data_IF_660562677307
#
_entry.id   IF_660562677307
#
_cell.length_a   1.000
_cell.length_b   1.000
_cell.length_c   1.000
_cell.angle_alpha   90.00
_cell.angle_beta   90.00
_cell.angle_gamma   90.00
#
_symmetry.space_group_name_H-M   'P 1'
#
loop_
_entity.id
_entity.type
_entity.pdbx_description
1 polymer ?
#
# COMPACT_ATOMS: atom_id res chain seq x y z
N UNK A 1 3.02 -14.37 -22.91
CA UNK A 1 3.59 -13.52 -22.23
C UNK A 1 2.66 -13.01 -21.20
N UNK A 2 1.77 -14.33 -19.67
CA UNK A 2 1.03 -13.63 -19.49
C UNK A 2 1.60 -12.76 -18.04
N UNK A 3 1.40 -11.42 -18.41
CA UNK A 3 1.91 -10.23 -17.36
C UNK A 3 1.54 -10.59 -15.94
N UNK A 4 1.82 -11.64 -15.22
CA UNK A 4 1.41 -11.86 -13.95
C UNK A 4 1.96 -10.19 -12.99
N UNK A 5 1.36 -9.68 -12.99
CA UNK A 5 1.56 -8.22 -11.61
C UNK A 5 1.40 -9.11 -10.67
N UNK A 6 2.76 -10.05 -10.06
CA UNK A 6 3.31 -10.64 -9.20
C UNK A 6 3.79 -9.23 -8.00
N UNK A 7 2.60 -8.84 -7.46
CA UNK A 7 3.17 -7.40 -6.36
C UNK A 7 2.36 -7.98 -5.19
N UNK A 8 3.65 -8.76 -4.15
CA UNK A 8 3.86 -8.16 -3.04
C UNK A 8 2.85 -9.02 -1.85
N UNK A 9 2.40 -10.14 -2.64
CA UNK A 9 2.12 -11.04 -1.00
C UNK A 9 2.96 -11.46 -0.44
N UNK A 10 3.88 -10.20 0.64
CA UNK A 10 4.32 -10.55 1.45
C UNK A 10 4.07 -11.10 2.83
N UNK A 11 3.50 -12.22 3.17
CA UNK A 11 2.79 -12.56 4.29
C UNK A 11 4.23 -13.16 5.10
N UNK A 12 4.86 -12.29 5.97
CA UNK A 12 5.68 -12.72 6.72
C UNK A 12 5.38 -13.85 7.70
N UNK A 13 5.53 -14.76 7.28
CA UNK A 13 5.37 -16.05 8.53
C UNK A 13 6.64 -16.29 9.71
N UNK A 14 6.17 -15.98 11.28
CA UNK A 14 7.34 -16.38 12.06
C UNK A 14 6.60 -17.30 12.74
N UNK A 15 7.24 -18.15 13.78
CA UNK A 15 6.84 -19.80 14.62
C UNK A 15 7.57 -18.73 15.65
N UNK A 16 6.89 -19.36 17.31
CA UNK A 16 7.69 -19.30 18.34
C UNK A 16 6.48 -20.24 19.23
N UNK A 17 7.27 -21.29 19.93
CA UNK A 17 6.65 -22.56 20.50
C UNK A 17 5.57 -23.10 19.78
N UNK A 18 4.44 -23.04 20.13
CA UNK A 18 3.34 -23.58 19.49
C UNK A 18 2.16 -22.10 18.52
N UNK A 19 3.23 -21.21 18.55
CA UNK A 19 2.03 -19.87 17.92
C UNK A 19 3.05 -19.81 16.66
N UNK A 20 1.99 -19.51 16.05
CA UNK A 20 2.22 -18.73 14.28
C UNK A 20 2.18 -17.43 14.44
N UNK A 21 2.49 -16.75 13.51
CA UNK A 21 1.91 -15.27 13.32
C UNK A 21 2.20 -14.96 11.47
N UNK A 22 1.01 -14.66 11.12
CA UNK A 22 1.12 -14.57 9.93
C UNK A 22 1.04 -12.48 9.53
N UNK A 23 2.29 -11.95 9.11
CA UNK A 23 1.84 -10.20 9.47
C UNK A 23 1.33 -9.69 7.93
N UNK A 24 0.78 -8.85 8.03
CA UNK A 24 0.69 -8.10 6.88
C UNK A 24 0.34 -6.72 7.06
N UNK A 25 0.56 -5.08 6.39
CA UNK A 25 0.55 -3.88 6.40
C UNK A 25 0.21 -3.41 4.70
N UNK A 26 -0.85 -2.27 5.39
CA UNK A 26 -1.48 -2.03 4.51
C UNK A 26 -0.68 -0.75 4.24
N UNK A 27 -1.19 -0.25 2.61
CA UNK A 27 -0.83 -0.61 1.03
C UNK A 27 -0.45 -1.64 0.93
N UNK A 28 -0.32 -2.81 0.85
CA UNK A 28 0.01 -3.81 0.17
C UNK A 28 1.47 -3.97 0.66
N UNK A 29 2.34 -4.09 1.81
CA UNK A 29 3.51 -4.17 2.39
C UNK A 29 4.45 -2.51 1.94
N UNK A 30 3.06 -1.69 1.70
CA UNK A 30 4.10 -0.52 1.23
C UNK A 30 3.70 0.96 1.87
N UNK A 31 3.66 1.10 2.75
CA UNK A 31 3.25 2.10 3.59
C UNK A 31 4.15 3.27 3.85
N UNK A 32 3.50 4.56 3.86
CA UNK A 32 4.03 5.79 3.40
C UNK A 32 3.94 6.60 4.60
N UNK A 33 4.88 7.53 4.64
CA UNK A 33 4.98 8.74 5.61
C UNK A 33 3.15 9.95 5.73
N UNK A 34 3.14 9.58 6.49
CA UNK A 34 2.28 10.57 6.88
C UNK A 34 0.55 10.22 6.86
N UNK A 35 0.63 8.64 5.91
CA UNK A 35 -0.78 7.66 5.78
C UNK A 35 -0.82 7.17 6.60
N UNK A 36 -2.35 6.79 7.00
CA UNK A 36 -2.60 5.79 7.97
C UNK A 36 -2.22 4.54 7.30
N UNK A 37 -1.37 3.47 8.21
CA UNK A 37 -1.07 2.16 7.30
C UNK A 37 -1.69 0.93 8.33
N UNK A 38 -2.84 0.22 8.16
CA UNK A 38 -3.23 -0.92 9.04
C UNK A 38 -2.14 -2.14 9.32
N UNK A 39 -1.70 -2.11 10.17
CA UNK A 39 -0.71 -3.08 10.18
C UNK A 39 -1.76 -4.72 11.24
N UNK A 40 -1.89 -6.07 10.73
CA UNK A 40 -2.53 -6.91 11.37
C UNK A 40 -1.59 -8.01 11.40
N UNK A 41 -1.90 -8.81 12.10
CA UNK A 41 -1.48 -9.94 12.57
C UNK A 41 -2.26 -11.56 12.69
N UNK A 42 -2.34 -12.23 12.08
CA UNK A 42 -3.28 -13.57 11.92
C UNK A 42 -2.38 -14.19 12.47
N UNK A 43 -2.67 -14.63 14.25
CA UNK A 43 -1.90 -15.65 15.28
C UNK A 43 -2.80 -16.84 15.04
N UNK A 44 -2.07 -17.76 14.95
CA UNK A 44 -2.16 -19.21 15.03
C UNK A 44 -1.50 -20.11 16.13
N UNK A 45 -2.15 -21.39 16.51
CA UNK A 45 -1.89 -22.47 17.43
C UNK A 45 -1.14 -23.60 16.37
N UNK A 46 -0.53 -24.34 16.40
CA UNK A 46 -0.35 -25.55 15.88
C UNK A 46 -1.40 -26.43 15.54
N UNK A 47 -1.89 -26.23 14.18
CA UNK A 47 -2.38 -27.07 14.03
C UNK A 47 -4.17 -26.05 13.23
N UNK A 48 -3.19 -24.82 13.37
CA UNK A 48 -3.68 -23.72 12.27
C UNK A 48 -5.25 -22.96 13.22
N UNK A 49 -5.66 -23.23 14.33
CA UNK A 49 -6.80 -22.86 15.17
C UNK A 49 -6.49 -21.57 15.04
N UNK A 50 -6.75 -20.48 15.15
CA UNK A 50 -7.01 -18.69 15.27
C UNK A 50 -7.30 -18.42 16.56
N UNK A 51 -5.74 -17.31 17.15
CA UNK A 51 -5.12 -17.13 18.66
C UNK A 51 -6.40 -15.54 18.23
N UNK A 52 -7.97 -15.44 18.70
CA UNK A 52 -8.07 -14.01 18.53
C UNK A 52 -7.81 -13.19 19.42
N UNK A 53 -7.83 -11.65 19.55
CA UNK A 53 -6.74 -11.05 20.21
C UNK A 53 -7.69 -10.43 21.62
N UNK A 54 -9.21 -10.99 22.06
CA UNK A 54 -9.69 -11.01 23.51
C UNK A 54 -9.40 -12.34 23.77
N UNK A 55 -8.16 -13.15 23.52
CA UNK A 55 -7.53 -14.68 24.07
C UNK A 55 -6.13 -14.26 24.51
N UNK A 56 -5.64 -12.70 24.02
CA UNK A 56 -4.02 -12.50 24.16
C UNK A 56 -4.16 -10.98 24.82
N UNK A 57 -3.01 -11.27 25.77
CA UNK A 57 -2.83 -9.95 26.21
C UNK A 57 -1.73 -9.48 25.08
N UNK A 58 -2.07 -8.90 23.95
CA UNK A 58 -1.03 -8.74 22.88
C UNK A 58 -0.50 -7.04 23.33
N UNK A 59 0.99 -6.96 22.64
CA UNK A 59 1.41 -5.45 22.58
C UNK A 59 2.13 -5.24 21.52
N UNK A 60 1.91 -4.02 20.82
CA UNK A 60 2.46 -3.70 19.98
C UNK A 60 3.65 -2.90 19.90
N UNK A 61 4.56 -2.54 19.63
CA UNK A 61 5.73 -1.72 19.65
C UNK A 61 6.32 -1.13 18.16
N UNK A 62 6.31 -0.32 17.91
CA UNK A 62 6.88 0.28 16.49
C UNK A 62 8.18 1.12 16.95
N UNK A 63 9.24 0.18 16.40
CA UNK A 63 10.51 0.78 16.63
C UNK A 63 11.42 1.59 15.82
N UNK A 64 12.05 2.31 15.93
CA UNK A 64 13.35 2.68 14.25
C UNK A 64 14.52 3.15 15.59
N UNK A 65 15.49 2.86 14.98
CA UNK A 65 17.10 2.94 15.20
C UNK A 65 16.99 2.76 16.89
N UNK A 66 16.38 1.29 17.28
CA UNK A 66 16.72 0.60 18.76
C UNK A 66 16.13 1.63 19.68
N UNK A 67 15.14 2.65 19.28
CA UNK A 67 13.88 3.11 20.06
C UNK A 67 13.08 2.83 19.67
N UNK A 68 12.22 3.22 20.68
CA UNK A 68 10.65 2.54 20.62
C UNK A 68 9.98 4.18 20.32
N UNK A 69 9.08 3.94 19.54
CA UNK A 69 8.70 5.19 19.15
C UNK A 69 7.00 5.25 19.58
N UNK A 70 6.57 4.43 19.34
CA UNK A 70 4.60 4.43 19.27
C UNK A 70 4.30 2.66 19.93
N UNK A 71 3.42 2.70 21.17
CA UNK A 71 2.53 1.51 21.12
C UNK A 71 1.51 1.67 20.98
N UNK A 72 1.12 1.15 19.92
CA UNK A 72 -0.31 1.57 19.01
C UNK A 72 -1.50 0.43 20.38
N UNK A 73 -2.40 1.25 20.34
CA UNK A 73 -3.00 0.04 20.90
C UNK A 73 -4.14 -0.80 19.53
N UNK A 74 -3.84 -1.59 20.09
CA UNK A 74 -4.58 -2.98 19.15
C UNK A 74 -5.69 -3.29 19.33
N UNK A 75 -6.53 -3.14 18.18
CA UNK A 75 -8.32 -3.69 17.37
C UNK A 75 -8.57 -4.69 17.63
N UNK A 76 -8.87 -5.99 17.67
CA UNK A 76 -9.97 -7.23 17.31
C UNK A 76 -10.46 -6.36 15.26
N UNK A 77 -9.70 -7.04 14.54
CA UNK A 77 -10.26 -6.53 12.93
C UNK A 77 -10.57 -8.13 12.26
N UNK A 78 -11.08 -8.15 11.11
CA UNK A 78 -11.46 -9.11 9.99
C UNK A 78 -10.47 -8.56 8.95
N UNK A 79 -9.87 -9.47 8.56
CA UNK A 79 -9.00 -9.21 7.57
C UNK A 79 -8.56 -11.02 6.24
N UNK A 80 -8.68 -10.80 5.46
CA UNK A 80 -8.98 -11.72 4.23
C UNK A 80 -9.34 -12.96 5.15
N UNK A 81 -9.25 -13.96 5.47
CA UNK A 81 -10.14 -14.90 5.87
C UNK A 81 -9.77 -15.39 7.25
N UNK A 82 -9.12 -14.42 8.10
CA UNK A 82 -9.06 -14.17 9.50
C UNK A 82 -9.87 -13.31 10.27
N UNK A 83 -10.43 -13.82 11.14
CA UNK A 83 -11.72 -12.93 12.77
C UNK A 83 -10.79 -12.82 13.70
N UNK A 84 -11.04 -11.34 14.38
CA UNK A 84 -10.69 -11.28 15.27
C UNK A 84 -9.53 -11.23 16.03
N UNK A 85 -8.58 -10.70 14.64
CA UNK A 85 -7.02 -11.27 15.15
C UNK A 85 -6.64 -9.66 15.64
N UNK A 86 -5.44 -9.81 15.94
CA UNK A 86 -4.88 -8.06 16.57
C UNK A 86 -4.63 -7.14 15.20
N UNK A 87 -4.92 -6.10 15.43
CA UNK A 87 -4.42 -5.27 14.13
C UNK A 87 -4.33 -4.14 14.65
N UNK A 88 -3.66 -3.15 14.29
CA UNK A 88 -3.34 -1.75 14.34
C UNK A 88 -2.86 -0.79 13.15
N UNK A 89 -3.78 1.10 13.73
CA UNK A 89 -3.77 1.69 12.69
C UNK A 89 -2.53 2.57 12.70
N UNK A 90 -1.28 2.41 12.13
CA UNK A 90 -0.12 3.07 12.43
C UNK A 90 0.10 4.39 11.11
N UNK A 91 0.56 5.53 11.91
CA UNK A 91 1.45 6.73 10.72
C UNK A 91 2.98 6.98 10.94
N UNK A 92 3.35 6.35 10.28
CA UNK A 92 4.91 6.47 10.46
C UNK A 92 5.24 7.93 10.35
N UNK A 93 6.18 8.76 11.05
CA UNK A 93 6.53 10.19 10.93
C UNK A 93 7.51 9.94 9.83
N UNK A 94 8.45 9.44 9.35
CA UNK A 94 9.65 9.45 8.52
C UNK A 94 9.98 8.33 7.91
N UNK A 95 10.12 8.44 6.78
CA UNK A 95 10.55 7.22 5.83
C UNK A 95 11.87 6.85 6.21
N UNK A 96 12.01 4.84 5.81
CA UNK A 96 12.66 4.40 6.54
C UNK A 96 12.41 3.10 6.83
N UNK A 97 13.41 2.17 7.46
CA UNK A 97 12.95 1.13 8.02
C UNK A 97 12.76 0.90 9.83
N UNK A 98 11.60 0.08 9.99
CA UNK A 98 11.33 0.19 11.00
C UNK A 98 10.88 -1.31 11.29
N UNK A 99 10.97 -1.16 12.84
CA UNK A 99 10.56 -2.56 12.87
C UNK A 99 9.20 -2.15 13.95
N UNK A 100 8.22 -3.56 13.65
CA UNK A 100 7.12 -3.84 14.60
C UNK A 100 7.30 -5.36 14.96
N UNK A 101 6.95 -4.77 16.46
CA UNK A 101 7.24 -5.60 17.22
C UNK A 101 5.92 -6.46 17.76
N UNK A 102 5.77 -7.30 18.16
CA UNK A 102 4.52 -7.99 18.18
C UNK A 102 4.57 -9.19 19.31
N UNK A 103 4.32 -8.75 20.49
CA UNK A 103 4.60 -9.88 21.93
C UNK A 103 2.72 -10.29 22.26
N UNK A 104 3.15 -11.04 23.15
CA UNK A 104 1.75 -11.71 23.83
C UNK A 104 1.97 -12.70 24.74
N UNK A 105 1.03 -12.74 25.64
CA UNK A 105 1.09 -14.37 26.49
C UNK A 105 -0.98 -14.60 26.56
N UNK A 106 -1.22 -15.40 26.80
CA UNK A 106 -2.39 -16.01 26.95
C UNK A 106 -2.88 -15.58 27.63
N UNK A 107 -4.38 -15.05 27.93
CA UNK A 107 -5.00 -14.97 28.84
C UNK A 107 -5.47 -16.28 30.33
N UNK A 108 -5.84 -17.23 29.53
CA UNK A 108 -5.80 -18.38 29.97
C UNK A 108 -4.82 -19.06 29.94
N UNK A 109 -4.19 -20.01 31.43
CA UNK A 109 -3.10 -20.67 31.04
C UNK A 109 -3.22 -21.58 30.35
N UNK A 110 -2.08 -22.19 29.92
CA UNK A 110 -1.66 -23.34 29.12
C UNK A 110 -2.57 -23.25 27.49
N UNK A 111 -3.28 -22.37 27.45
CA UNK A 111 -3.96 -21.86 26.02
C UNK A 111 -2.86 -22.14 24.51
N UNK A 112 -1.90 -21.17 25.01
CA UNK A 112 -0.38 -20.86 23.81
C UNK A 112 0.57 -20.38 24.41
N UNK A 113 1.48 -20.83 23.56
CA UNK A 113 2.80 -20.27 24.35
C UNK A 113 2.94 -18.79 24.52
N UNK A 114 3.81 -18.33 25.30
CA UNK A 114 4.23 -16.71 25.22
C UNK A 114 4.99 -16.49 23.85
N UNK A 115 4.96 -15.62 23.23
CA UNK A 115 5.82 -15.29 22.07
C UNK A 115 5.88 -13.73 22.08
N UNK A 116 7.42 -13.88 20.86
CA UNK A 116 7.36 -12.66 20.48
C UNK A 116 8.11 -12.22 18.55
N UNK A 117 7.44 -11.35 18.17
CA UNK A 117 8.02 -11.48 17.29
C UNK A 117 8.23 -10.02 16.05
N UNK A 118 9.38 -10.16 15.44
CA UNK A 118 9.95 -8.60 15.39
C UNK A 118 9.81 -8.74 13.66
N UNK A 119 9.50 -7.56 12.93
CA UNK A 119 8.54 -7.84 11.24
C UNK A 119 10.08 -6.33 11.23
N UNK A 120 10.21 -6.37 10.03
CA UNK A 120 10.92 -4.73 9.53
C UNK A 120 10.08 -4.46 8.16
N UNK A 121 9.24 -3.61 8.44
CA UNK A 121 9.20 -2.75 7.44
C UNK A 121 9.91 -1.46 6.94
N UNK A 122 10.19 -1.39 5.67
CA UNK A 122 10.20 -0.05 4.62
C UNK A 122 9.05 0.91 4.07
N UNK A 123 9.28 2.26 5.48
CA UNK A 123 8.23 2.86 5.00
C UNK A 123 8.67 4.03 3.83
N UNK A 124 7.93 4.18 3.04
CA UNK A 124 8.60 5.14 1.69
C UNK A 124 8.09 6.44 2.04
N UNK A 125 8.63 7.23 1.47
CA UNK A 125 8.38 9.09 1.41
C UNK A 125 6.67 9.17 0.90
N UNK A 126 5.90 9.66 1.77
CA UNK A 126 4.90 10.17 1.76
C UNK A 126 4.46 10.87 -0.23
N UNK A 127 3.31 10.75 -0.54
CA UNK A 127 3.24 12.29 -1.44
C UNK A 127 3.33 13.73 -0.37
N UNK A 128 4.08 14.32 0.11
CA UNK A 128 4.38 15.78 0.14
C UNK A 128 2.75 16.45 -0.58
N UNK A 129 2.50 17.29 0.39
CA UNK A 129 1.69 18.18 -0.87
C UNK A 129 2.75 18.43 -1.62
N UNK A 130 3.29 18.04 -3.25
CA UNK A 130 3.51 18.48 -4.08
C UNK A 130 3.31 20.01 -4.06
N UNK A 131 4.01 20.99 -3.37
CA UNK A 131 3.72 22.15 -4.21
C UNK A 131 3.99 22.20 -5.62
N UNK A 132 2.78 22.63 -6.04
CA UNK A 132 2.91 22.93 -7.54
C UNK A 132 3.78 23.74 -7.73
N UNK A 133 4.81 23.52 -9.02
CA UNK A 133 5.86 24.11 -9.56
C UNK A 133 5.03 25.23 -9.80
N UNK A 134 4.95 26.62 -9.62
CA UNK A 134 4.31 27.35 -10.23
C UNK A 134 3.84 27.35 -11.71
N UNK A 135 2.42 26.90 -12.03
CA UNK A 135 2.40 27.31 -13.27
C UNK A 135 3.35 28.10 -14.49
N UNK A 136 4.39 27.31 -14.95
CA UNK A 136 4.87 27.91 -16.20
C UNK A 136 3.94 28.81 -16.59
N UNK A 137 3.85 30.07 -16.84
CA UNK A 137 3.33 31.04 -18.06
C UNK A 137 3.74 30.40 -19.18
N UNK A 138 2.71 29.79 -20.25
CA UNK A 138 3.40 29.24 -21.68
C UNK A 138 4.02 30.70 -22.04
N UNK A 139 4.93 30.82 -22.70
CA UNK A 139 6.01 31.41 -23.49
C UNK A 139 4.72 31.69 -24.88
N UNK A 140 4.07 32.57 -24.83
CA UNK A 140 3.60 32.65 -26.39
C UNK A 140 4.21 33.54 -27.42
N UNK A 141 5.10 31.96 -27.94
CA UNK A 141 5.56 32.99 -29.21
C UNK A 141 4.97 32.87 -29.83
N UNK A 142 4.91 34.40 -30.52
CA UNK A 142 4.23 34.80 -31.39
C UNK A 142 4.97 34.80 -32.71
N UNK A 143 4.73 34.65 -33.53
CA UNK A 143 4.83 34.11 -34.95
C UNK A 143 4.68 35.56 -35.69
N UNK A 144 6.04 35.78 -35.80
CA UNK A 144 6.76 37.05 -36.82
C UNK A 144 6.13 36.51 -38.41
N UNK A 145 4.57 37.39 -38.58
CA UNK A 145 3.85 36.94 -40.08
C UNK A 145 4.60 38.22 -40.52
N UNK A 146 6.12 38.15 -41.46
CA UNK A 146 6.41 38.78 -42.71
C UNK A 146 5.62 38.26 -43.79
N UNK A 147 4.61 39.52 -44.16
CA UNK A 147 4.02 39.71 -45.57
C UNK A 147 5.16 40.02 -46.58
N UNK A 148 5.31 39.30 -47.37
CA UNK A 148 5.72 39.25 -48.71
C UNK A 148 4.68 38.58 -49.61
N UNK A 149 3.85 39.15 -50.66
CA UNK A 149 3.03 39.02 -51.68
C UNK A 149 4.02 38.37 -52.69
N UNK A 150 4.42 38.09 -53.70
CA UNK A 150 3.19 37.55 -54.76
C UNK A 150 2.77 36.31 -55.23
N UNK A 151 1.67 36.65 -55.78
CA UNK A 151 1.05 36.14 -57.33
C UNK A 151 1.38 34.72 -57.71
N UNK A 152 0.61 33.74 -57.58
CA UNK A 152 0.62 32.51 -58.28
C UNK A 152 -0.96 31.65 -58.40
N UNK A 153 -2.07 32.10 -59.43
CA UNK A 153 -3.31 30.53 -59.34
C UNK A 153 -2.46 29.31 -59.58
N UNK A 154 -3.32 28.20 -59.31
CA UNK A 154 -3.86 27.21 -59.94
C UNK A 154 -4.54 26.03 -58.71
N UNK A 155 -5.81 26.10 -59.14
CA UNK A 155 -6.56 24.37 -59.14
C UNK A 155 -6.98 23.74 -57.96
N UNK A 156 -8.59 23.56 -57.46
CA UNK A 156 -8.92 22.71 -56.92
C UNK A 156 -8.59 21.33 -57.70
N UNK A 157 -8.59 20.49 -56.47
CA UNK A 157 -9.15 18.58 -56.68
C UNK A 157 -10.16 18.86 -55.49
N UNK A 158 -11.14 18.29 -55.34
CA UNK A 158 -11.85 17.87 -54.52
C UNK A 158 -11.64 16.33 -54.34
N UNK A 159 -11.82 15.59 -53.37
CA UNK A 159 -11.70 14.13 -53.08
C UNK A 159 -12.55 13.98 -52.21
N UNK A 160 -13.30 13.37 -51.61
CA UNK A 160 -13.99 12.71 -50.75
C UNK A 160 -13.78 11.57 -50.42
N UNK A 161 -14.21 10.92 -49.28
CA UNK A 161 -14.02 9.90 -48.67
C UNK A 161 -14.43 9.26 -47.51
N UNK A 162 -15.27 9.03 -46.97
CA UNK A 162 -16.35 8.63 -46.08
C UNK A 162 -15.55 7.37 -45.62
N UNK A 163 -15.36 6.81 -44.71
CA UNK A 163 -15.00 5.45 -44.50
C UNK A 163 -16.40 5.32 -43.42
N UNK A 164 -17.85 4.86 -43.56
CA UNK A 164 -18.95 4.09 -42.54
C UNK A 164 -18.08 2.71 -42.85
N UNK A 165 -18.11 2.50 -41.36
CA UNK A 165 -18.12 0.43 -41.50
C UNK A 165 -18.79 0.30 -39.57
N UNK A 166 -19.79 0.56 -39.41
CA UNK A 166 -20.31 -0.61 -38.73
C UNK A 166 -19.46 -1.31 -37.36
N UNK A 167 -20.10 -0.93 -36.04
CA UNK A 167 -20.36 -1.72 -34.92
C UNK A 167 -21.41 -3.00 -34.97
N UNK A 168 -20.88 -4.04 -34.95
CA UNK A 168 -21.60 -5.55 -34.13
C UNK A 168 -21.67 -5.47 -33.14
N UNK A 169 -22.95 -5.34 -32.17
CA UNK A 169 -23.18 -5.85 -30.86
C UNK A 169 -23.81 -7.24 -31.08
N UNK A 170 -23.01 -8.20 -30.47
CA UNK A 170 -24.23 -9.55 -29.85
C UNK A 170 -24.07 -9.55 -28.97
N UNK A 171 -25.49 -10.29 -28.53
CA UNK A 171 -25.98 -10.46 -27.33
C UNK A 171 -25.96 -11.88 -27.30
#
# INVERSE_FOLDING_TARGET
MLHLNDNLIAHNIKTSGNVAATFHIEPNHNPKVGEVSQAWFALTKAGGEIIPLDRCNCQLKVISKNTILKQPQLKAISAEQYQGIPGADITFPKAGIYTLEISGTPKQADDFNEFQFAYEVTVQAGTAPQSSPVAATPIQTTPQTNWVLPVGLSAIVLLTGAWIVKRTLKK
#
